data_IF_170317648317
#
_entry.id   IF_170317648317
#
_cell.length_a   1.000
_cell.length_b   1.000
_cell.length_c   1.000
_cell.angle_alpha   90.00
_cell.angle_beta   90.00
_cell.angle_gamma   90.00
#
_symmetry.space_group_name_H-M   'P 1'
#
loop_
_entity.id
_entity.type
_entity.pdbx_description
1 polymer ?
#
# COMPACT_ATOMS: atom_id res chain seq x y z
N UNK A 1 -74.55 6.63 -58.14
CA UNK A 1 -74.49 5.60 -56.64
C UNK A 1 -72.84 4.98 -56.61
N UNK A 2 -72.08 5.10 -58.26
CA UNK A 2 -70.73 4.19 -57.94
C UNK A 2 -69.95 5.51 -57.43
N UNK A 3 -69.81 6.98 -57.62
CA UNK A 3 -69.05 7.53 -57.45
C UNK A 3 -68.83 7.86 -56.33
N UNK A 4 -69.92 8.36 -55.38
CA UNK A 4 -70.13 8.01 -53.57
C UNK A 4 -68.74 7.28 -52.46
N UNK A 5 -68.72 6.19 -53.33
CA UNK A 5 -67.87 4.87 -52.35
C UNK A 5 -66.79 5.33 -52.83
N UNK A 6 -66.32 5.62 -53.93
CA UNK A 6 -65.22 6.13 -54.62
C UNK A 6 -64.29 7.13 -53.43
N UNK A 7 -64.56 7.82 -53.17
CA UNK A 7 -64.48 8.89 -52.46
C UNK A 7 -64.25 8.84 -51.02
N UNK A 8 -65.40 7.83 -50.05
CA UNK A 8 -65.19 7.72 -49.37
C UNK A 8 -64.09 6.55 -48.59
N UNK A 9 -63.68 5.99 -50.12
CA UNK A 9 -61.99 4.90 -49.92
C UNK A 9 -60.86 5.39 -50.03
N UNK A 10 -60.64 6.93 -50.86
CA UNK A 10 -59.47 7.83 -50.32
C UNK A 10 -59.67 8.58 -49.45
N UNK A 11 -60.69 8.62 -48.81
CA UNK A 11 -60.66 9.39 -47.53
C UNK A 11 -60.06 8.66 -46.48
N UNK A 12 -60.70 6.98 -45.98
CA UNK A 12 -60.07 6.15 -45.16
C UNK A 12 -58.66 5.63 -45.44
N UNK A 13 -58.04 6.24 -46.66
CA UNK A 13 -57.11 5.60 -46.73
C UNK A 13 -55.85 6.57 -46.80
N UNK A 14 -56.31 7.96 -46.92
CA UNK A 14 -55.42 9.11 -46.57
C UNK A 14 -55.45 9.46 -45.10
N UNK A 15 -57.05 8.58 -44.24
CA UNK A 15 -56.65 8.91 -42.86
C UNK A 15 -55.52 7.16 -42.16
N UNK A 16 -55.81 6.70 -42.67
CA UNK A 16 -54.59 5.57 -42.72
C UNK A 16 -53.12 5.75 -42.78
N UNK A 17 -52.80 7.09 -44.00
CA UNK A 17 -51.97 7.29 -44.22
C UNK A 17 -51.46 8.35 -43.04
N UNK A 18 -52.02 9.30 -42.42
CA UNK A 18 -51.85 10.24 -41.35
C UNK A 18 -51.26 9.73 -40.16
N UNK A 19 -52.39 8.37 -39.65
CA UNK A 19 -51.92 7.33 -38.41
C UNK A 19 -50.68 6.92 -38.19
N UNK A 20 -50.40 6.17 -39.87
CA UNK A 20 -48.98 5.61 -39.90
C UNK A 20 -48.03 6.49 -39.80
N UNK A 21 -47.80 8.05 -40.51
CA UNK A 21 -47.08 8.66 -40.32
C UNK A 21 -47.14 9.22 -39.03
N UNK A 22 -48.15 9.25 -38.10
CA UNK A 22 -47.87 9.95 -36.75
C UNK A 22 -47.18 8.65 -35.70
N UNK A 23 -47.92 7.59 -36.20
CA UNK A 23 -46.90 6.23 -35.27
C UNK A 23 -45.75 6.43 -35.46
N UNK A 24 -45.24 6.45 -36.79
CA UNK A 24 -43.54 6.19 -37.30
C UNK A 24 -42.87 7.78 -36.89
N UNK A 25 -43.78 8.70 -36.21
CA UNK A 25 -42.83 9.65 -35.93
C UNK A 25 -42.60 9.58 -34.47
N UNK A 26 -43.46 8.88 -33.84
CA UNK A 26 -43.39 8.45 -32.24
C UNK A 26 -42.61 7.32 -32.15
N UNK A 27 -41.77 6.49 -33.06
CA UNK A 27 -40.63 5.59 -33.20
C UNK A 27 -39.35 6.34 -32.61
N UNK A 28 -38.46 5.68 -31.83
CA UNK A 28 -37.15 6.64 -31.04
C UNK A 28 -36.51 6.28 -32.73
N UNK A 29 -35.96 7.56 -33.27
CA UNK A 29 -35.35 7.92 -34.33
C UNK A 29 -34.59 7.02 -34.67
N UNK A 30 -33.95 6.43 -36.28
CA UNK A 30 -32.98 5.93 -35.88
C UNK A 30 -31.69 6.15 -35.54
N UNK A 31 -31.22 7.28 -35.52
CA UNK A 31 -30.20 8.26 -34.89
C UNK A 31 -30.20 7.73 -33.75
N UNK A 32 -31.08 8.01 -32.40
CA UNK A 32 -31.53 7.55 -30.90
C UNK A 32 -31.53 6.22 -31.24
N UNK A 33 -31.44 4.74 -31.96
CA UNK A 33 -30.97 3.73 -31.35
C UNK A 33 -29.51 3.55 -31.79
N UNK A 34 -29.13 4.21 -32.53
CA UNK A 34 -27.56 4.05 -32.92
C UNK A 34 -26.66 4.54 -31.55
N UNK A 35 -27.06 6.07 -30.91
CA UNK A 35 -26.90 6.76 -30.20
C UNK A 35 -27.02 5.72 -28.82
N UNK A 36 -28.15 4.61 -28.51
CA UNK A 36 -28.26 3.74 -27.78
C UNK A 36 -27.03 2.67 -27.41
N UNK A 37 -27.56 1.99 -28.55
CA UNK A 37 -26.44 1.13 -29.24
C UNK A 37 -24.53 1.70 -28.89
N UNK A 38 -24.60 2.26 -29.30
CA UNK A 38 -22.93 2.88 -29.00
C UNK A 38 -23.03 3.08 -27.31
N UNK A 39 -23.71 3.76 -26.93
CA UNK A 39 -23.64 4.04 -25.18
C UNK A 39 -23.66 2.26 -24.59
N UNK A 40 -24.54 1.89 -24.96
CA UNK A 40 -24.31 0.09 -24.54
C UNK A 40 -23.17 -0.37 -24.48
N UNK A 41 -22.28 -0.31 -26.01
CA UNK A 41 -20.98 -0.64 -26.26
C UNK A 41 -19.87 -0.53 -25.01
N UNK A 42 -20.06 1.20 -25.02
CA UNK A 42 -19.12 1.98 -24.30
C UNK A 42 -19.76 1.32 -22.74
N UNK A 43 -20.41 1.51 -22.18
CA UNK A 43 -20.94 1.02 -21.10
C UNK A 43 -19.99 -0.23 -20.61
N UNK A 44 -20.20 -1.50 -21.87
CA UNK A 44 -20.00 -2.77 -21.49
C UNK A 44 -18.18 -2.47 -21.36
N UNK A 45 -17.55 -1.67 -21.81
CA UNK A 45 -15.99 -1.59 -22.19
C UNK A 45 -15.71 -1.30 -21.08
N UNK A 46 -16.28 -0.27 -20.34
CA UNK A 46 -16.30 0.87 -19.29
C UNK A 46 -16.23 -0.27 -18.05
N UNK A 47 -17.13 -1.16 -17.75
CA UNK A 47 -17.49 -2.25 -16.98
C UNK A 47 -16.30 -3.83 -16.76
N UNK A 48 -15.62 -3.76 -18.09
CA UNK A 48 -14.58 -4.14 -18.72
C UNK A 48 -13.36 -3.61 -18.19
N UNK A 49 -12.92 -2.58 -18.16
CA UNK A 49 -12.14 -1.77 -17.28
C UNK A 49 -12.25 -1.82 -16.19
N UNK A 50 -13.05 -1.16 -15.64
CA UNK A 50 -13.58 -1.42 -13.89
C UNK A 50 -13.18 -2.30 -13.19
N UNK A 51 -13.89 -4.29 -14.12
CA UNK A 51 -12.99 -4.96 -13.66
C UNK A 51 -11.82 -5.46 -13.14
N UNK A 52 -10.74 -5.15 -14.68
CA UNK A 52 -8.93 -4.69 -14.33
C UNK A 52 -9.05 -4.50 -13.01
N UNK A 53 -9.06 -3.17 -13.68
CA UNK A 53 -8.53 -1.81 -12.51
C UNK A 53 -9.22 -2.62 -10.84
N UNK A 54 -10.22 -3.17 -10.80
CA UNK A 54 -10.34 -3.37 -9.31
C UNK A 54 -9.79 -5.24 -8.85
N UNK A 55 -9.24 -6.02 -10.07
CA UNK A 55 -8.46 -6.58 -10.16
C UNK A 55 -7.17 -6.75 -9.77
N UNK A 56 -6.21 -5.36 -9.90
CA UNK A 56 -5.13 -4.54 -10.07
C UNK A 56 -5.20 -4.19 -8.50
N UNK A 57 -6.08 -3.44 -8.23
CA UNK A 57 -5.88 -3.06 -6.96
C UNK A 57 -5.97 -4.02 -5.55
N UNK A 58 -6.70 -5.04 -6.23
CA UNK A 58 -6.91 -6.38 -4.91
C UNK A 58 -5.55 -6.98 -5.35
N UNK A 59 -4.77 -7.09 -6.54
CA UNK A 59 -3.36 -7.65 -6.38
C UNK A 59 -1.98 -6.14 -5.67
N UNK A 60 -1.84 -4.97 -5.72
CA UNK A 60 -1.29 -4.01 -4.76
C UNK A 60 -1.69 -4.47 -3.16
N UNK A 61 -3.13 -4.65 -2.87
CA UNK A 61 -3.72 -4.38 -1.60
C UNK A 61 -2.74 -5.91 -0.97
N UNK A 62 -2.79 -6.91 -1.86
CA UNK A 62 -2.18 -8.23 -1.27
C UNK A 62 -0.59 -8.05 -0.94
N UNK A 63 0.07 -7.30 -2.07
CA UNK A 63 1.61 -6.85 -2.02
C UNK A 63 1.40 -6.28 -1.15
N UNK A 64 0.81 -4.90 -0.77
CA UNK A 64 1.06 -4.02 0.43
C UNK A 64 0.95 -4.93 1.66
N UNK A 65 0.09 -6.13 2.13
CA UNK A 65 0.00 -6.63 3.37
C UNK A 65 1.22 -7.82 3.77
N UNK A 66 1.57 -8.05 2.54
CA UNK A 66 3.27 -9.03 2.18
C UNK A 66 4.42 -8.35 2.78
N UNK A 67 4.16 -7.02 2.08
CA UNK A 67 5.67 -6.19 2.67
C UNK A 67 5.42 -5.81 4.19
N UNK A 68 4.44 -5.37 4.39
CA UNK A 68 4.31 -5.11 5.80
C UNK A 68 4.41 -6.56 6.86
N UNK A 69 4.32 -7.60 6.34
CA UNK A 69 4.54 -8.55 7.16
C UNK A 69 6.23 -9.15 7.53
N UNK A 70 6.24 -9.32 6.14
CA UNK A 70 7.74 -9.09 6.03
C UNK A 70 8.80 -8.08 6.05
N UNK A 71 8.73 -7.09 6.69
CA UNK A 71 8.69 -6.20 7.24
C UNK A 71 8.69 -6.19 8.93
N UNK A 72 8.07 -6.64 9.47
CA UNK A 72 8.18 -7.25 10.67
C UNK A 72 8.38 -8.34 11.20
N UNK A 73 8.73 -9.51 9.96
CA UNK A 73 9.50 -10.55 10.02
C UNK A 73 10.67 -9.87 10.45
N UNK A 74 11.64 -9.24 9.47
CA UNK A 74 12.41 -8.73 9.69
C UNK A 74 13.10 -8.15 10.76
N UNK A 75 11.83 -7.46 11.26
CA UNK A 75 12.14 -6.74 12.68
C UNK A 75 12.81 -7.57 13.45
N UNK A 76 11.74 -8.99 13.79
CA UNK A 76 11.93 -9.54 14.81
C UNK A 76 12.88 -10.61 14.41
N UNK A 77 13.81 -10.94 13.68
CA UNK A 77 14.73 -11.34 12.99
C UNK A 77 15.88 -10.62 13.48
N UNK A 78 15.78 -9.53 12.85
CA UNK A 78 17.30 -8.27 13.36
C UNK A 78 17.45 -8.16 15.42
N UNK A 79 15.85 -8.12 15.75
CA UNK A 79 16.15 -7.83 17.21
C UNK A 79 16.78 -9.31 17.92
N UNK A 80 16.16 -10.71 17.15
CA UNK A 80 16.55 -11.80 18.12
C UNK A 80 18.37 -11.82 17.58
N UNK A 81 18.78 -11.49 16.47
CA UNK A 81 19.99 -11.25 15.86
C UNK A 81 21.10 -10.77 17.36
N UNK A 82 20.31 -9.47 17.29
CA UNK A 82 21.03 -8.46 18.40
C UNK A 82 21.18 -8.75 19.71
N UNK A 83 19.89 -9.61 20.09
CA UNK A 83 19.90 -10.61 21.83
C UNK A 83 20.80 -11.33 21.88
N UNK A 84 20.96 -12.35 20.36
CA UNK A 84 21.91 -13.44 20.30
C UNK A 84 23.46 -12.56 20.43
N UNK A 85 23.78 -11.63 19.68
CA UNK A 85 24.90 -10.91 19.89
C UNK A 85 25.37 -10.27 20.94
N UNK A 86 24.55 -10.03 21.70
CA UNK A 86 24.93 -9.31 22.99
C UNK A 86 24.72 -10.07 24.26
N UNK A 87 24.24 -11.00 24.34
CA UNK A 87 24.13 -12.26 25.27
C UNK A 87 25.99 -13.15 25.08
N UNK A 88 25.83 -13.29 23.30
CA UNK A 88 27.14 -14.10 23.59
C UNK A 88 28.51 -13.09 24.18
N UNK A 89 27.98 -11.58 23.43
CA UNK A 89 29.23 -10.60 24.03
C UNK A 89 29.66 -10.71 25.43
N UNK A 90 28.19 -10.74 26.24
CA UNK A 90 28.37 -11.02 27.89
C UNK A 90 29.17 -11.95 28.44
N UNK A 91 28.31 -13.78 27.50
CA UNK A 91 29.67 -14.64 27.79
C UNK A 91 30.82 -14.88 27.79
N UNK A 92 31.28 -14.14 26.46
CA UNK A 92 32.55 -13.97 26.02
C UNK A 92 33.47 -13.14 27.25
N UNK A 93 32.78 -11.51 27.99
CA UNK A 93 33.46 -11.14 28.70
C UNK A 93 33.34 -11.54 30.23
N UNK A 94 32.72 -12.65 30.54
CA UNK A 94 32.36 -13.39 31.96
C UNK A 94 33.80 -14.71 31.90
N UNK A 95 33.82 -15.17 30.82
CA UNK A 95 34.59 -16.13 30.47
C UNK A 95 36.03 -15.40 30.64
N UNK A 96 36.59 -14.36 29.83
CA UNK A 96 37.86 -13.39 29.73
C UNK A 96 38.23 -13.23 31.24
N UNK A 97 37.25 -13.27 32.13
CA UNK A 97 37.34 -12.18 33.44
C UNK A 97 37.64 -13.75 34.53
N UNK A 98 36.88 -15.09 33.98
CA UNK A 98 37.38 -15.79 34.68
C UNK A 98 38.82 -16.65 34.87
N UNK A 99 38.92 -16.34 33.74
CA UNK A 99 40.02 -16.95 33.21
C UNK A 99 41.21 -15.76 33.61
N UNK A 100 41.46 -14.34 33.93
CA UNK A 100 42.29 -13.51 34.57
C UNK A 100 42.78 -13.47 35.94
N UNK A 101 41.95 -14.28 36.64
CA UNK A 101 42.41 -14.07 38.13
C UNK A 101 42.78 -15.42 39.14
N UNK A 102 43.37 -15.89 39.86
CA UNK A 102 44.83 -15.07 40.19
C UNK A 102 46.23 -16.39 39.64
N UNK A 103 47.16 -16.41 39.06
CA UNK A 103 48.36 -16.59 39.58
C UNK A 103 49.11 -15.50 40.00
N UNK A 104 49.54 -15.93 41.37
CA UNK A 104 50.79 -15.76 42.22
C UNK A 104 50.63 -14.09 42.29
N UNK A 105 50.79 -13.61 44.03
CA UNK A 105 51.37 -12.37 44.70
C UNK A 105 52.58 -12.37 44.15
N UNK A 106 53.52 -10.91 43.56
CA UNK A 106 53.72 -10.10 43.92
C UNK A 106 54.16 -8.63 43.25
N UNK A 107 54.47 -7.47 43.61
CA UNK A 107 55.16 -6.24 43.16
C UNK A 107 54.01 -5.33 42.76
N UNK A 108 53.88 -4.70 44.42
CA UNK A 108 53.70 -3.28 44.30
C UNK A 108 53.04 -2.30 43.79
N UNK A 109 52.39 -1.59 44.67
CA UNK A 109 51.27 -0.52 44.31
C UNK A 109 51.93 0.82 43.64
N UNK A 110 52.10 1.21 42.28
CA UNK A 110 52.83 2.07 41.67
C UNK A 110 51.67 2.68 41.65
N UNK A 111 51.37 4.09 41.92
CA UNK A 111 50.06 4.87 41.52
C UNK A 111 50.44 5.47 40.20
N UNK A 112 49.25 5.19 39.39
CA UNK A 112 49.67 6.29 38.29
C UNK A 112 49.29 7.58 38.43
N UNK A 113 50.17 8.59 38.17
CA UNK A 113 50.03 9.60 38.62
C UNK A 113 49.69 10.53 37.32
N UNK A 114 48.83 9.73 36.38
CA UNK A 114 48.51 10.64 35.36
C UNK A 114 46.69 10.49 35.06
N UNK A 115 46.46 11.64 34.30
CA UNK A 115 44.90 11.36 33.91
C UNK A 115 44.63 10.24 33.89
N UNK A 116 43.67 9.71 34.56
CA UNK A 116 43.00 8.36 34.34
C UNK A 116 41.15 8.44 33.10
N UNK A 117 41.51 8.20 32.29
CA UNK A 117 40.49 8.52 30.99
C UNK A 117 39.75 7.08 30.88
N UNK A 118 38.31 7.39 31.35
CA UNK A 118 37.23 6.43 31.41
C UNK A 118 36.42 6.58 29.45
N UNK A 119 36.33 5.72 28.40
CA UNK A 119 36.46 5.46 27.52
C UNK A 119 35.44 6.68 26.64
N UNK A 120 35.83 7.40 25.96
CA UNK A 120 34.75 8.37 25.23
C UNK A 120 35.90 9.77 25.37
N UNK A 121 37.04 9.87 25.76
CA UNK A 121 37.70 11.44 25.26
C UNK A 121 37.66 12.18 26.17
N UNK A 122 37.64 11.88 27.25
CA UNK A 122 37.32 12.79 28.52
C UNK A 122 38.25 12.14 29.96
N UNK A 123 39.01 12.90 30.02
CA UNK A 123 39.82 13.01 31.38
C UNK A 123 39.21 12.84 32.67
N UNK A 124 39.23 12.17 33.44
CA UNK A 124 38.50 12.61 34.96
C UNK A 124 39.68 13.44 35.58
N UNK A 125 39.68 14.61 35.23
CA UNK A 125 40.61 15.72 35.94
C UNK A 125 39.49 15.64 37.33
N UNK A 126 40.02 15.25 39.03
CA UNK A 126 39.56 15.86 40.14
C UNK A 126 39.43 17.28 40.36
N UNK A 127 38.22 17.71 40.30
CA UNK A 127 38.21 19.20 40.63
C UNK A 127 38.86 19.72 41.55
N UNK A 128 39.49 20.96 42.00
CA UNK A 128 40.44 21.10 43.45
C UNK A 128 38.98 21.80 44.38
N UNK A 129 38.70 21.86 45.18
CA UNK A 129 37.86 22.33 45.99
C UNK A 129 38.53 23.21 46.52
N UNK A 130 37.68 24.54 45.86
CA UNK A 130 38.33 26.02 46.33
C UNK A 130 37.43 26.21 47.84
N UNK A 131 39.25 26.29 48.22
CA UNK A 131 38.64 27.04 50.15
C UNK A 131 38.58 28.19 49.79
N UNK A 132 37.91 28.98 49.52
CA UNK A 132 37.56 30.13 50.76
C UNK A 132 36.05 30.23 50.83
#
# INVERSE_FOLDING_TARGET
>A
MAHTEQDGGALEKEKLYVELKHILARQPGPEAAEQLQIYRHTLREKTKQLKVLSSELNMYESQSQEYKYEIEKLSNELMDVKKKYLAQKRKELAQKDKDKIPTDNTILAAKPSGPRFVGGGFPLTKMPKLKS
#
